data_IF_529131532228
#
_entry.id   IF_529131532228
#
_cell.length_a   1.000
_cell.length_b   1.000
_cell.length_c   1.000
_cell.angle_alpha   90.00
_cell.angle_beta   90.00
_cell.angle_gamma   90.00
#
_symmetry.space_group_name_H-M   'P 1'
#
loop_
_entity.id
_entity.type
_entity.pdbx_description
1 polymer ?
#
# COMPACT_ATOMS: atom_id res chain seq x y z
N UNK A 1 19.86 -1.85 19.50
CA UNK A 1 20.42 -0.58 20.41
C UNK A 1 18.94 0.16 19.89
N UNK A 2 18.62 1.33 20.89
CA UNK A 2 17.40 2.15 20.63
C UNK A 2 18.36 3.59 20.54
N UNK A 3 18.14 4.57 19.50
CA UNK A 3 18.42 5.39 19.93
C UNK A 3 17.88 7.13 19.18
N UNK A 4 17.42 7.98 19.99
CA UNK A 4 16.33 8.99 19.80
C UNK A 4 17.44 10.04 19.61
N UNK A 5 16.59 10.85 18.34
CA UNK A 5 17.09 12.25 18.10
C UNK A 5 15.68 12.94 18.51
N UNK A 6 15.88 14.47 19.27
CA UNK A 6 14.83 15.20 19.20
C UNK A 6 14.86 16.10 18.55
N UNK A 7 13.94 17.03 17.77
CA UNK A 7 13.93 18.32 17.46
C UNK A 7 12.57 19.22 18.35
N UNK A 8 12.74 20.15 18.35
CA UNK A 8 11.23 21.12 18.61
C UNK A 8 10.60 22.37 17.26
N UNK A 9 9.82 21.86 17.24
CA UNK A 9 9.04 22.81 15.61
C UNK A 9 7.89 23.40 16.26
N UNK A 10 7.94 24.47 16.87
CA UNK A 10 6.28 25.55 17.78
C UNK A 10 6.04 24.41 18.55
N UNK A 11 5.09 24.18 18.71
CA UNK A 11 4.14 23.62 20.10
C UNK A 11 4.65 21.96 19.46
N UNK A 12 5.23 21.50 18.25
CA UNK A 12 5.30 20.11 18.09
C UNK A 12 6.90 19.78 18.35
N UNK A 13 6.76 18.60 19.27
CA UNK A 13 8.49 17.92 19.37
C UNK A 13 8.28 17.31 18.38
N UNK A 14 9.74 16.40 17.81
CA UNK A 14 9.27 15.28 16.67
C UNK A 14 10.87 14.39 17.44
N UNK A 15 10.67 13.34 17.46
CA UNK A 15 11.50 12.69 18.13
C UNK A 15 11.88 11.03 17.28
N UNK A 16 12.87 11.42 16.37
CA UNK A 16 13.24 10.20 15.43
C UNK A 16 13.96 9.34 16.07
N UNK A 17 13.66 7.91 16.26
CA UNK A 17 14.12 7.08 16.61
C UNK A 17 14.73 5.72 15.20
N UNK A 18 15.91 5.13 16.07
CA UNK A 18 16.48 4.51 15.08
C UNK A 18 16.50 3.31 16.18
N UNK A 19 16.07 2.09 15.66
CA UNK A 19 16.47 0.71 16.60
C UNK A 19 17.04 -0.21 15.30
N UNK A 20 18.04 -1.15 16.17
CA UNK A 20 18.96 -1.97 15.60
C UNK A 20 17.73 -3.42 16.10
N UNK A 21 17.25 -4.00 15.35
CA UNK A 21 16.13 -5.43 15.67
C UNK A 21 16.98 -6.45 15.05
N UNK A 22 16.40 -7.72 14.98
CA UNK A 22 16.63 -8.50 14.09
C UNK A 22 16.12 -8.88 12.96
N UNK A 23 16.63 -8.90 12.05
CA UNK A 23 15.92 -9.09 10.21
C UNK A 23 15.92 -10.55 10.01
N UNK A 24 16.47 -11.68 10.43
CA UNK A 24 16.25 -12.98 10.85
C UNK A 24 17.55 -13.28 11.86
N UNK A 25 17.38 -15.07 12.18
CA UNK A 25 18.59 -14.95 13.36
C UNK A 25 20.03 -15.08 12.72
N UNK A 26 20.76 -14.17 13.34
CA UNK A 26 22.14 -13.86 12.90
C UNK A 26 22.05 -12.45 12.39
N UNK A 27 21.36 -12.16 11.87
CA UNK A 27 21.13 -10.77 10.85
C UNK A 27 20.37 -10.04 11.36
N UNK A 28 20.78 -8.06 12.01
CA UNK A 28 20.37 -7.14 12.23
C UNK A 28 19.97 -6.11 11.30
N UNK A 29 18.91 -5.77 11.41
CA UNK A 29 18.26 -4.50 10.28
C UNK A 29 18.29 -3.18 11.60
N UNK A 30 18.02 -2.08 10.64
CA UNK A 30 17.84 -1.40 11.05
C UNK A 30 16.33 -0.06 10.87
N UNK A 31 15.79 -0.27 12.12
CA UNK A 31 14.36 0.21 11.94
C UNK A 31 13.92 2.05 12.33
N UNK A 32 13.37 2.43 11.94
CA UNK A 32 13.48 3.85 11.85
C UNK A 32 11.87 3.84 12.26
N UNK A 33 11.53 4.83 13.52
CA UNK A 33 10.19 5.49 13.85
C UNK A 33 10.17 6.92 13.51
N UNK A 34 9.64 7.40 13.46
CA UNK A 34 9.71 9.02 13.97
C UNK A 34 8.47 9.56 14.92
N UNK A 35 8.36 9.86 15.95
CA UNK A 35 7.43 10.13 16.84
C UNK A 35 7.42 11.67 16.92
N UNK A 36 5.97 11.58 16.85
CA UNK A 36 5.17 13.69 16.79
C UNK A 36 4.57 13.42 18.06
N UNK A 37 4.56 14.38 18.71
CA UNK A 37 4.15 14.91 19.63
C UNK A 37 3.48 16.56 20.13
N UNK A 38 2.43 16.95 20.59
CA UNK A 38 2.41 18.33 21.44
C UNK A 38 1.91 17.94 22.65
N UNK A 39 1.61 16.78 22.99
CA UNK A 39 1.08 16.90 24.51
C UNK A 39 2.19 14.95 24.83
N UNK A 40 3.20 14.72 25.84
CA UNK A 40 3.70 13.95 25.74
C UNK A 40 3.26 12.93 26.72
N UNK A 41 1.81 13.35 27.36
CA UNK A 41 1.14 12.69 28.69
C UNK A 41 -0.11 12.31 27.93
N UNK A 42 -0.19 11.85 26.61
CA UNK A 42 -1.46 11.01 26.10
C UNK A 42 -0.86 10.24 25.14
N UNK A 43 -1.83 9.32 25.35
CA UNK A 43 -1.48 7.43 24.59
C UNK A 43 -0.89 7.77 23.32
N UNK A 44 0.11 6.44 22.88
CA UNK A 44 0.56 6.28 21.84
C UNK A 44 -0.23 5.93 20.48
N UNK A 45 -0.27 6.39 19.47
CA UNK A 45 -0.92 5.73 17.82
C UNK A 45 0.42 5.25 17.54
N UNK A 46 0.56 3.91 17.02
CA UNK A 46 1.44 3.94 15.88
C UNK A 46 0.17 4.10 14.34
N UNK A 47 1.25 4.39 13.70
CA UNK A 47 0.68 4.19 12.21
C UNK A 47 1.26 3.21 11.41
N UNK A 48 0.84 2.44 10.87
CA UNK A 48 0.79 0.96 10.14
C UNK A 48 1.03 1.74 8.40
N UNK A 49 1.55 1.84 7.62
CA UNK A 49 1.64 2.69 6.35
C UNK A 49 0.86 1.27 5.11
N UNK A 50 0.25 1.74 4.47
CA UNK A 50 -0.41 0.76 3.32
C UNK A 50 1.11 0.61 2.37
N UNK A 51 0.56 0.00 0.97
CA UNK A 51 1.32 -0.63 0.39
C UNK A 51 1.67 -2.20 0.13
N UNK A 52 2.36 -3.15 0.37
CA UNK A 52 3.47 -3.05 1.10
C UNK A 52 4.61 -1.98 0.62
N UNK A 53 5.64 -2.13 0.78
CA UNK A 53 6.65 -1.71 0.86
C UNK A 53 6.92 0.11 1.27
N UNK A 54 6.22 0.78 1.41
CA UNK A 54 6.55 2.04 1.50
C UNK A 54 6.68 2.78 3.04
N UNK A 55 7.51 3.50 2.84
CA UNK A 55 7.86 4.62 4.05
C UNK A 55 6.53 4.96 4.59
N UNK A 56 6.08 5.45 6.32
CA UNK A 56 5.67 6.12 6.69
C UNK A 56 5.61 7.67 6.47
N UNK A 57 5.64 7.97 5.58
CA UNK A 57 6.36 10.16 4.82
C UNK A 57 4.48 10.29 5.13
N UNK A 58 4.04 10.77 5.99
CA UNK A 58 2.54 11.31 5.85
C UNK A 58 3.09 12.86 6.04
N UNK A 59 2.24 13.88 5.21
CA UNK A 59 2.16 15.06 5.50
C UNK A 59 1.37 15.66 6.84
N UNK A 60 1.98 16.18 7.77
CA UNK A 60 0.92 17.07 8.67
C UNK A 60 -0.54 18.09 8.56
N UNK A 61 -1.13 16.69 8.24
CA UNK A 61 -2.55 17.40 7.68
C UNK A 61 -3.67 16.04 8.15
N UNK A 62 -4.67 16.59 7.30
CA UNK A 62 -5.86 15.34 7.63
C UNK A 62 -5.71 14.72 9.01
N UNK A 63 -5.15 13.66 8.67
CA UNK A 63 -6.21 12.66 9.46
C UNK A 63 -4.62 12.79 10.96
N UNK A 64 -3.49 12.81 10.37
CA UNK A 64 -2.30 12.57 11.41
C UNK A 64 -2.51 15.00 12.31
N UNK A 65 -3.04 15.59 11.79
CA UNK A 65 -3.15 16.65 12.45
C UNK A 65 -4.59 16.20 13.79
N UNK A 66 -5.51 15.37 12.74
CA UNK A 66 -6.40 14.90 14.06
C UNK A 66 -5.89 14.24 14.89
N UNK A 67 -5.40 13.33 14.75
CA UNK A 67 -4.34 12.28 15.61
C UNK A 67 -3.61 12.73 16.87
N UNK A 68 -3.12 13.75 16.27
CA UNK A 68 -2.53 14.92 17.26
C UNK A 68 -2.91 15.53 18.55
N UNK A 69 -4.45 15.97 18.44
CA UNK A 69 -5.26 16.04 18.88
C UNK A 69 -5.29 15.35 20.52
N UNK A 70 -4.99 14.41 20.22
CA UNK A 70 -5.65 12.82 21.24
C UNK A 70 -4.40 12.02 21.23
N UNK A 71 -2.97 11.87 20.30
CA UNK A 71 -2.37 11.04 20.89
C UNK A 71 -0.97 11.62 20.37
N UNK A 72 0.12 10.91 21.18
CA UNK A 72 1.35 11.25 20.41
C UNK A 72 1.84 10.18 19.43
N UNK A 73 2.20 10.17 17.75
CA UNK A 73 1.51 9.35 16.70
C UNK A 73 3.08 9.05 16.58
N UNK A 74 3.12 7.54 16.38
CA UNK A 74 4.42 7.11 15.75
C UNK A 74 4.06 6.55 14.16
N UNK A 75 5.23 6.53 13.76
CA UNK A 75 5.54 6.79 12.13
C UNK A 75 5.95 5.66 11.84
N UNK A 76 5.82 4.43 11.75
CA UNK A 76 7.00 3.49 11.50
C UNK A 76 7.06 3.31 9.93
N UNK A 77 8.36 3.47 9.65
CA UNK A 77 8.68 3.38 8.44
C UNK A 77 8.78 1.62 8.32
N UNK A 78 8.51 0.88 7.50
CA UNK A 78 8.41 -0.64 7.27
C UNK A 78 10.19 -1.00 7.00
N UNK A 79 10.48 -1.84 7.44
CA UNK A 79 11.51 -2.61 6.98
C UNK A 79 11.84 -2.50 5.74
N UNK A 80 13.30 -2.34 5.00
CA UNK A 80 13.52 -2.18 3.57
C UNK A 80 13.13 -0.92 3.02
N UNK A 81 12.39 -0.03 3.75
CA UNK A 81 11.63 1.55 3.27
C UNK A 81 12.30 2.59 3.94
N UNK A 82 12.20 3.91 3.16
CA UNK A 82 12.30 4.93 4.21
C UNK A 82 13.58 5.00 4.64
N UNK A 83 13.65 5.54 6.14
CA UNK A 83 14.77 5.49 6.72
C UNK A 83 15.50 4.55 7.58
N UNK A 84 14.56 3.11 7.32
CA UNK A 84 15.01 1.83 7.63
C UNK A 84 16.31 1.35 6.84
N UNK A 85 16.61 -0.12 7.31
CA UNK A 85 17.31 -0.31 5.87
C UNK A 85 16.99 0.07 5.03
N UNK A 86 17.62 0.41 4.08
CA UNK A 86 16.49 1.03 2.62
C UNK A 86 16.88 -0.27 1.86
N UNK A 87 16.15 -1.07 0.83
CA UNK A 87 16.14 -1.96 -0.32
C UNK A 87 15.60 -1.00 -1.49
N UNK A 88 16.74 -0.61 -2.32
CA UNK A 88 16.18 -0.08 -3.94
C UNK A 88 16.97 -0.48 -4.54
N UNK A 89 17.31 0.10 -5.64
CA UNK A 89 18.00 -0.54 -6.51
C UNK A 89 19.50 -0.14 -6.75
N UNK A 90 19.73 0.71 -5.62
CA UNK A 90 21.22 1.26 -5.18
C UNK A 90 22.00 0.50 -3.96
N UNK A 91 21.12 -0.67 -3.11
CA UNK A 91 21.07 -1.33 -2.22
C UNK A 91 22.41 -2.43 -2.79
N UNK A 92 23.17 -2.72 -1.41
CA UNK A 92 24.21 -4.15 -1.45
C UNK A 92 23.30 -5.08 -2.01
N UNK A 93 24.08 -5.37 -3.15
CA UNK A 93 23.26 -6.86 -4.02
C UNK A 93 23.03 -7.70 -3.20
N UNK A 94 24.29 -8.19 -2.25
CA UNK A 94 23.98 -9.03 -1.27
C UNK A 94 22.45 -8.97 -0.51
N UNK A 95 21.55 -8.10 -0.18
CA UNK A 95 20.45 -8.30 0.66
C UNK A 95 19.67 -8.09 -0.12
N UNK A 96 19.96 -8.21 -1.71
CA UNK A 96 18.74 -7.79 -2.76
C UNK A 96 17.91 -10.13 -2.70
N UNK A 97 18.49 -10.63 -1.85
CA UNK A 97 17.81 -12.30 -2.14
C UNK A 97 16.93 -12.83 -1.55
N UNK A 98 16.11 -13.58 -1.68
CA UNK A 98 15.22 -14.22 -0.81
C UNK A 98 15.12 -14.61 0.24
N UNK A 99 16.23 -14.82 0.78
CA UNK A 99 16.78 -14.96 2.69
C UNK A 99 15.74 -13.62 3.07
N UNK A 100 16.82 -12.60 2.81
CA UNK A 100 16.64 -10.94 3.03
C UNK A 100 14.81 -10.70 2.89
N UNK A 101 14.31 -10.40 1.67
CA UNK A 101 13.40 -10.12 1.36
C UNK A 101 12.10 -11.00 1.57
N UNK A 102 12.05 -12.35 1.99
CA UNK A 102 11.19 -12.75 2.59
C UNK A 102 10.99 -12.76 3.72
N UNK A 103 12.04 -11.72 4.80
CA UNK A 103 11.09 -11.21 6.01
C UNK A 103 10.81 -9.87 5.96
N UNK A 104 10.07 -9.36 4.57
CA UNK A 104 9.33 -7.62 4.56
C UNK A 104 7.88 -8.11 5.03
N UNK A 105 7.34 -8.88 5.39
CA UNK A 105 6.34 -9.49 5.55
C UNK A 105 5.65 -8.85 6.42
N UNK A 106 4.08 -8.73 6.48
CA UNK A 106 3.25 -8.38 7.99
C UNK A 106 3.88 -8.79 9.43
N UNK A 107 3.76 -9.84 9.61
CA UNK A 107 4.93 -10.79 10.49
C UNK A 107 5.73 -10.10 11.47
N UNK A 108 6.74 -9.62 10.25
CA UNK A 108 8.41 -8.67 10.26
C UNK A 108 8.20 -7.56 10.98
N UNK A 109 7.11 -6.88 10.21
CA UNK A 109 6.36 -5.38 10.45
C UNK A 109 6.28 -5.41 11.85
N UNK A 110 5.26 -6.62 12.44
CA UNK A 110 4.79 -6.63 13.74
C UNK A 110 5.51 -6.56 15.01
N UNK A 111 7.12 -7.32 14.10
CA UNK A 111 7.85 -7.81 15.33
C UNK A 111 9.01 -6.59 15.60
N UNK A 112 8.95 -5.62 14.74
CA UNK A 112 10.05 -4.33 14.41
C UNK A 112 8.77 -3.61 15.50
N UNK A 113 7.42 -3.28 15.23
CA UNK A 113 6.38 -2.67 15.92
C UNK A 113 6.56 -3.22 17.11
N UNK A 114 6.67 -4.43 17.65
CA UNK A 114 6.97 -4.72 19.43
C UNK A 114 8.12 -4.09 19.95
N UNK A 115 9.27 -4.42 18.96
CA UNK A 115 10.71 -3.99 19.61
C UNK A 115 10.64 -2.64 20.16
N UNK A 116 9.64 -1.74 18.72
CA UNK A 116 9.59 -0.52 19.53
C UNK A 116 9.01 0.01 20.78
N UNK A 117 7.84 -0.59 20.58
CA UNK A 117 7.04 -0.85 22.00
C UNK A 117 7.94 -0.59 23.52
N UNK A 118 8.60 -1.86 23.26
CA UNK A 118 9.45 -2.53 24.46
C UNK A 118 10.39 -1.64 24.32
N UNK A 119 11.23 -1.17 23.32
CA UNK A 119 12.25 -0.11 23.91
C UNK A 119 11.67 0.97 24.57
N UNK A 120 10.96 1.42 24.24
CA UNK A 120 10.07 2.76 24.24
C UNK A 120 9.38 3.03 25.68
N UNK A 121 9.30 1.57 26.38
CA UNK A 121 8.59 1.39 27.49
C UNK A 121 7.49 1.47 27.63
N UNK A 122 6.50 1.05 26.22
CA UNK A 122 5.14 1.26 26.45
C UNK A 122 4.12 0.53 27.17
N UNK A 123 3.41 0.81 27.22
CA UNK A 123 2.39 -0.35 27.92
C UNK A 123 1.56 -0.45 26.27
N UNK A 124 0.39 -0.96 26.63
CA UNK A 124 -0.79 -0.97 25.01
C UNK A 124 -0.94 0.24 24.46
N UNK A 125 -1.09 0.54 23.21
CA UNK A 125 -1.06 1.21 22.15
C UNK A 125 -2.49 1.08 21.21
N UNK A 126 -2.63 2.58 20.80
CA UNK A 126 -3.74 2.24 19.65
C UNK A 126 -3.11 1.93 18.27
N UNK A 127 -3.65 1.32 17.73
CA UNK A 127 -3.22 1.53 16.16
C UNK A 127 -3.95 2.17 14.92
N UNK A 128 -3.98 2.39 13.99
CA UNK A 128 -3.80 3.23 12.92
C UNK A 128 -3.33 2.51 11.41
N UNK A 129 -4.02 1.72 10.86
CA UNK A 129 -3.50 1.39 9.63
C UNK A 129 -4.53 1.48 8.18
N UNK A 130 -4.05 1.65 7.64
CA UNK A 130 -4.35 1.92 5.65
C UNK A 130 -4.23 0.96 5.21
N UNK A 131 -5.16 0.31 4.21
CA UNK A 131 -4.44 -0.39 3.46
C UNK A 131 -3.90 -1.51 4.08
N UNK A 132 -2.84 -2.47 3.55
CA UNK A 132 -2.12 -3.65 3.89
C UNK A 132 -1.46 -3.18 5.26
N UNK A 133 -1.56 -1.76 5.93
CA UNK A 133 -1.15 -1.42 7.15
C UNK A 133 -2.70 -1.74 8.07
N UNK A 134 -3.63 -2.39 7.38
CA UNK A 134 -4.36 -2.80 8.29
C UNK A 134 -4.59 -4.43 7.75
N UNK A 135 -3.94 -5.28 7.14
CA UNK A 135 -3.21 -6.18 7.36
C UNK A 135 -2.02 -6.63 8.52
N UNK A 136 -1.27 -5.96 8.48
CA UNK A 136 -0.47 -5.32 9.61
C UNK A 136 -0.64 -5.40 10.99
N UNK A 137 -2.39 -4.64 11.17
CA UNK A 137 -3.16 -4.60 12.36
C UNK A 137 -3.86 -5.74 12.38
N UNK A 138 -4.22 -6.95 11.33
CA UNK A 138 -4.87 -8.36 11.62
C UNK A 138 -3.47 -8.87 11.93
N UNK A 139 -2.77 -9.04 10.94
CA UNK A 139 -1.78 -9.98 12.01
C UNK A 139 -1.04 -9.34 13.69
N UNK A 140 -0.98 -8.34 13.81
CA UNK A 140 -0.88 -7.83 14.92
C UNK A 140 -1.88 -8.43 16.12
N UNK A 141 -3.21 -8.62 15.74
CA UNK A 141 -4.20 -9.10 16.53
C UNK A 141 -3.76 -10.36 16.45
N UNK A 142 -3.46 -11.24 15.77
CA UNK A 142 -3.23 -12.47 15.57
C UNK A 142 -2.11 -13.08 16.58
N UNK A 143 -1.28 -12.13 16.75
CA UNK A 143 0.10 -12.66 17.31
C UNK A 143 0.59 -11.75 18.57
N UNK A 144 -0.38 -10.46 19.06
CA UNK A 144 0.30 -10.05 20.01
C UNK A 144 -1.39 -9.23 20.54
N UNK A 145 -2.56 -9.93 20.57
CA UNK A 145 -3.58 -9.52 20.73
C UNK A 145 -3.90 -8.35 22.19
N UNK A 146 -2.57 -8.82 23.24
CA UNK A 146 -2.84 -7.83 24.53
C UNK A 146 -1.78 -6.40 24.34
N UNK A 147 -1.07 -6.30 23.08
CA UNK A 147 -0.29 -5.22 23.09
C UNK A 147 -1.52 -3.88 22.41
N UNK A 148 -2.14 -4.20 21.94
CA UNK A 148 -3.10 -2.84 21.38
C UNK A 148 -4.58 -2.91 22.20
N UNK A 149 -4.78 -1.69 22.30
CA UNK A 149 -6.24 -1.50 22.92
C UNK A 149 -7.00 -0.91 22.04
N UNK A 150 -7.21 -0.41 21.22
CA UNK A 150 -7.95 0.63 20.01
C UNK A 150 -6.94 -0.02 18.68
N UNK A 151 -8.12 -0.37 17.65
CA UNK A 151 -7.28 -0.46 16.59
C UNK A 151 -8.39 0.27 15.11
N UNK A 152 -8.29 1.01 14.89
CA UNK A 152 -8.29 1.80 13.42
C UNK A 152 -8.05 1.00 12.27
N UNK A 153 -8.79 0.79 11.58
CA UNK A 153 -8.39 0.16 9.94
C UNK A 153 -9.41 0.97 8.88
N UNK A 154 -8.44 1.30 7.63
CA UNK A 154 -9.18 2.17 7.12
C UNK A 154 -9.27 1.27 5.43
N UNK A 155 -10.09 0.96 4.49
CA UNK A 155 -9.80 -0.18 3.44
C UNK A 155 -8.57 -1.38 3.50
N UNK A 156 -8.79 -1.78 4.55
CA UNK A 156 -7.30 -2.52 5.37
C UNK A 156 -7.63 -3.96 6.15
N UNK A 157 -8.92 -4.36 5.66
CA UNK A 157 -9.12 -6.13 6.57
C UNK A 157 -8.92 -7.12 5.13
N UNK A 158 -7.98 -8.21 5.55
CA UNK A 158 -7.46 -8.66 4.44
C UNK A 158 -8.59 -9.80 3.78
N UNK A 159 -8.58 -10.25 2.83
CA UNK A 159 -9.74 -11.16 2.42
C UNK A 159 -8.42 -12.61 2.92
N UNK A 160 -8.82 -13.84 3.75
CA UNK A 160 -8.33 -14.93 4.24
C UNK A 160 -8.73 -15.92 3.11
N UNK A 161 -8.67 -15.87 1.65
CA UNK A 161 -8.69 -16.77 0.83
C UNK A 161 -7.61 -16.71 -0.55
N UNK A 162 -7.06 -17.41 -1.43
CA UNK A 162 -5.92 -17.44 -2.06
C UNK A 162 -5.58 -16.11 -2.67
N UNK A 163 -4.29 -16.37 -3.35
CA UNK A 163 -4.08 -14.82 -4.03
C UNK A 163 -4.99 -14.75 -5.04
N UNK A 164 -5.36 -15.90 -5.88
CA UNK A 164 -5.78 -16.22 -7.10
C UNK A 164 -7.20 -15.26 -7.14
N UNK A 165 -7.59 -15.68 -6.10
CA UNK A 165 -9.74 -15.57 -5.33
C UNK A 165 -9.28 -14.09 -4.84
N UNK A 166 -8.28 -13.73 -4.59
CA UNK A 166 -8.26 -12.40 -4.27
C UNK A 166 -8.51 -11.28 -5.73
N UNK A 167 -7.33 -11.47 -6.61
CA UNK A 167 -7.23 -10.98 -7.83
C UNK A 167 -8.57 -11.09 -8.74
N UNK A 168 -9.13 -12.51 -8.62
CA UNK A 168 -10.49 -12.35 -9.03
C UNK A 168 -11.27 -11.40 -8.74
N UNK A 169 -11.44 -11.35 -7.51
CA UNK A 169 -12.38 -10.14 -6.79
C UNK A 169 -11.82 -8.57 -6.96
N UNK A 170 -11.12 -8.40 -7.27
CA UNK A 170 -10.05 -7.09 -7.45
C UNK A 170 -10.08 -6.61 -8.94
N UNK A 171 -10.31 -7.79 -10.20
CA UNK A 171 -10.11 -7.92 -11.12
C UNK A 171 -11.60 -7.65 -12.14
N UNK A 172 -12.51 -7.99 -11.14
CA UNK A 172 -14.34 -7.69 -10.85
C UNK A 172 -14.52 -6.46 -10.59
N UNK A 173 -13.92 -6.36 -9.42
CA UNK A 173 -14.42 -4.56 -9.07
C UNK A 173 -13.59 -3.21 -10.02
N UNK A 174 -12.65 -3.88 -10.28
CA UNK A 174 -12.28 -2.79 -11.51
C UNK A 174 -12.79 -2.69 -12.67
N UNK A 175 -12.98 -4.18 -13.34
CA UNK A 175 -14.00 -4.26 -14.74
C UNK A 175 -15.41 -3.36 -14.02
N UNK A 176 -15.98 -3.50 -13.15
CA UNK A 176 -17.16 -2.48 -12.67
C UNK A 176 -16.98 -1.06 -12.79
N UNK A 177 -15.62 -0.75 -12.02
CA UNK A 177 -15.08 0.62 -11.71
C UNK A 177 -14.70 1.20 -13.34
N UNK A 178 -14.18 0.24 -14.09
CA UNK A 178 -13.57 1.11 -15.47
C UNK A 178 -14.96 1.41 -16.40
N UNK A 179 -15.93 0.22 -16.10
CA UNK A 179 -17.22 0.36 -16.80
C UNK A 179 -17.94 2.01 -16.75
N UNK A 180 -18.48 2.30 -15.80
CA UNK A 180 -18.67 3.47 -14.70
C UNK A 180 -17.51 4.83 -15.08
N UNK A 181 -16.23 4.12 -15.45
CA UNK A 181 -15.57 5.37 -15.92
C UNK A 181 -15.25 5.61 -17.67
N UNK A 182 -16.08 4.61 -18.27
CA UNK A 182 -16.27 4.62 -19.55
C UNK A 182 -17.30 5.19 -19.91
N UNK A 183 -18.07 5.12 -19.38
CA UNK A 183 -19.97 6.09 -18.97
C UNK A 183 -19.39 7.29 -18.69
N UNK A 184 -19.11 7.58 -17.65
CA UNK A 184 -18.75 9.05 -17.38
C UNK A 184 -17.28 9.87 -18.57
N UNK A 185 -17.18 9.10 -19.26
CA UNK A 185 -16.07 10.17 -20.25
C UNK A 185 -15.77 9.30 -21.70
N UNK A 186 -17.36 9.70 -22.34
CA UNK A 186 -17.19 8.88 -23.51
C UNK A 186 -16.00 8.37 -24.40
N UNK A 187 -15.24 9.40 -24.38
CA UNK A 187 -13.79 9.43 -25.53
C UNK A 187 -12.79 8.44 -24.88
N UNK A 188 -13.00 8.28 -23.53
CA UNK A 188 -12.14 7.56 -23.24
C UNK A 188 -11.58 6.36 -23.55
N UNK A 189 -12.74 5.41 -23.83
CA UNK A 189 -12.28 4.05 -24.55
C UNK A 189 -11.26 4.60 -26.05
N UNK A 190 -11.49 5.24 -26.88
CA UNK A 190 -10.94 5.14 -28.03
C UNK A 190 -10.09 5.74 -27.89
N UNK A 191 -9.55 6.21 -26.97
CA UNK A 191 -8.38 6.96 -26.56
C UNK A 191 -7.58 6.13 -26.05
N UNK A 192 -7.61 5.65 -25.05
CA UNK A 192 -7.16 4.54 -24.13
C UNK A 192 -6.43 3.34 -25.82
N UNK A 193 -7.43 3.13 -26.91
CA UNK A 193 -7.29 2.03 -27.64
C UNK A 193 -6.15 2.70 -28.50
N UNK A 194 -6.33 4.16 -28.96
CA UNK A 194 -5.12 5.18 -29.71
C UNK A 194 -4.06 4.89 -29.39
N UNK A 195 -4.01 5.36 -27.75
CA UNK A 195 -2.68 5.55 -27.09
C UNK A 195 -1.89 4.08 -27.23
N UNK A 196 -2.39 3.25 -27.00
CA UNK A 196 -2.39 1.82 -26.73
C UNK A 196 -1.40 1.35 -28.29
N UNK A 197 -2.63 1.60 -29.40
CA UNK A 197 -1.89 1.54 -30.73
C UNK A 197 -0.76 2.60 -30.90
N UNK A 198 -0.38 3.62 -31.00
CA UNK A 198 0.47 4.51 -30.78
C UNK A 198 1.74 3.72 -30.45
N UNK A 199 1.76 3.37 -29.17
CA UNK A 199 2.75 3.21 -28.70
C UNK A 199 3.51 1.34 -29.05
N UNK A 200 2.22 0.48 -29.29
CA UNK A 200 2.87 -0.90 -30.32
C UNK A 200 3.40 -0.62 -31.65
N UNK A 201 3.31 0.92 -31.93
CA UNK A 201 3.49 1.11 -33.31
C UNK A 201 4.46 2.08 -33.53
N UNK A 202 5.02 2.91 -32.53
CA UNK A 202 6.14 3.70 -31.89
C UNK A 202 7.34 3.22 -30.38
N UNK A 203 8.45 4.20 -30.85
CA UNK A 203 9.46 4.35 -29.67
C UNK A 203 9.26 5.09 -28.78
N UNK A 204 8.07 6.05 -28.27
CA UNK A 204 7.57 6.64 -27.14
C UNK A 204 8.68 6.31 -25.65
N UNK A 205 9.40 6.88 -25.43
CA UNK A 205 10.02 7.12 -24.66
C UNK A 205 9.66 8.15 -23.34
N UNK A 206 9.79 7.22 -21.76
CA UNK A 206 9.90 8.02 -20.74
C UNK A 206 10.85 9.21 -20.80
N UNK A 207 10.75 10.38 -19.90
CA UNK A 207 12.24 11.41 -19.08
C UNK A 207 12.97 10.75 -18.81
N UNK A 208 12.65 9.27 -18.60
CA UNK A 208 13.80 8.03 -17.67
C UNK A 208 14.81 7.36 -18.51
N UNK A 209 13.56 7.36 -20.04
CA UNK A 209 14.44 6.98 -21.33
C UNK A 209 14.24 5.51 -21.07
N UNK A 210 13.33 5.01 -20.69
CA UNK A 210 13.22 3.82 -21.10
C UNK A 210 11.50 3.68 -22.36
N UNK A 211 11.95 2.79 -23.09
CA UNK A 211 10.24 2.88 -23.74
C UNK A 211 9.34 2.67 -22.94
N UNK A 212 7.97 3.46 -23.31
CA UNK A 212 6.44 2.95 -23.16
C UNK A 212 6.14 2.39 -23.92
N UNK A 213 5.55 0.82 -23.33
CA UNK A 213 4.40 0.39 -23.64
C UNK A 213 3.33 -0.04 -23.71
N UNK A 214 2.58 -0.24 -24.69
CA UNK A 214 1.07 0.00 -24.60
C UNK A 214 0.48 -1.11 -22.91
N UNK A 215 0.90 -2.15 -22.63
CA UNK A 215 0.82 -3.13 -21.38
C UNK A 215 1.27 -2.27 -19.95
N UNK A 216 2.53 -1.35 -19.90
CA UNK A 216 3.19 -0.55 -19.22
C UNK A 216 1.71 1.20 -18.98
N UNK A 217 1.65 1.58 -19.80
CA UNK A 217 0.66 2.46 -20.18
C UNK A 217 -1.07 1.82 -19.19
N UNK A 218 -1.32 0.82 -19.65
CA UNK A 218 -2.45 0.17 -19.47
C UNK A 218 -2.78 -0.13 -17.57
N UNK A 219 -1.62 0.05 -16.92
CA UNK A 219 -1.39 0.09 -15.42
C UNK A 219 -1.61 1.79 -15.15
N UNK A 220 -1.85 2.51 -15.30
CA UNK A 220 -2.74 3.55 -14.94
C UNK A 220 -3.89 3.33 -14.53
N UNK A 221 -4.50 2.62 -14.96
CA UNK A 221 -6.13 2.41 -14.38
C UNK A 221 -6.02 2.03 -12.70
N UNK A 222 -4.67 2.35 -11.67
CA UNK A 222 -4.62 2.11 -10.73
C UNK A 222 -5.25 3.25 -10.04
N UNK A 223 -5.57 4.22 -10.70
CA UNK A 223 -6.06 5.61 -10.81
C UNK A 223 -7.47 5.78 -10.32
N UNK A 224 -8.21 4.31 -11.02
CA UNK A 224 -9.45 4.24 -10.97
C UNK A 224 -10.22 3.62 -9.55
N UNK A 225 -9.04 3.63 -8.78
CA UNK A 225 -9.45 3.29 -7.01
C UNK A 225 -8.82 4.59 -6.27
N UNK A 226 -8.83 5.71 -6.67
CA UNK A 226 -8.71 6.88 -6.40
C UNK A 226 -9.76 7.76 -6.38
N UNK A 227 -10.19 8.82 -5.03
CA UNK A 227 -11.15 9.55 -5.27
C UNK A 227 -11.41 10.51 -6.36
N UNK A 228 -9.91 10.63 -6.93
CA UNK A 228 -10.22 11.99 -7.85
C UNK A 228 -9.73 11.29 -9.57
N UNK A 229 -9.66 10.02 -9.04
CA UNK A 229 -9.16 8.83 -10.47
C UNK A 229 -10.18 9.16 -11.76
N UNK A 230 -11.33 9.26 -12.19
CA UNK A 230 -11.92 9.55 -13.17
C UNK A 230 -11.47 10.84 -13.59
N UNK A 231 -11.34 11.96 -12.81
CA UNK A 231 -10.86 13.66 -13.26
C UNK A 231 -9.43 13.30 -13.74
N UNK A 232 -8.72 12.58 -12.97
CA UNK A 232 -7.26 12.48 -13.56
C UNK A 232 -6.88 11.88 -14.57
N UNK A 233 -7.68 10.62 -15.02
CA UNK A 233 -7.55 10.03 -16.02
C UNK A 233 -8.40 10.73 -17.26
N UNK A 234 -9.29 11.01 -16.88
CA UNK A 234 -9.87 12.37 -18.00
C UNK A 234 -8.81 13.07 -18.99
N UNK A 235 -8.09 14.31 -17.84
CA UNK A 235 -7.22 14.78 -18.10
C UNK A 235 -6.39 14.48 -18.43
N UNK A 236 -5.70 13.02 -18.14
CA UNK A 236 -4.45 12.06 -19.01
C UNK A 236 -4.65 12.34 -20.37
N UNK A 237 -6.21 11.54 -21.06
CA UNK A 237 -6.61 11.28 -21.91
C UNK A 237 -7.08 12.35 -22.65
N UNK A 238 -7.08 13.56 -22.11
CA UNK A 238 -7.01 14.89 -23.29
C UNK A 238 -6.33 15.18 -24.25
N UNK A 239 -6.61 14.91 -24.98
CA UNK A 239 -5.69 15.27 -26.71
C UNK A 239 -4.10 15.16 -26.12
N UNK A 240 -3.68 13.84 -26.05
CA UNK A 240 -2.55 13.39 -25.85
C UNK A 240 -1.53 13.64 -26.72
N UNK A 241 -1.48 13.87 -27.62
CA UNK A 241 -0.86 13.97 -28.98
C UNK A 241 -0.50 15.31 -29.76
N UNK A 242 0.64 15.19 -30.23
CA UNK A 242 1.27 16.68 -31.11
C UNK A 242 1.30 16.00 -32.49
N UNK A 243 2.11 16.82 -33.53
CA UNK A 243 2.39 16.80 -34.46
C UNK A 243 3.92 17.48 -34.34
N UNK A 244 4.83 16.38 -34.90
CA UNK A 244 6.36 16.87 -35.01
C UNK A 244 6.73 16.74 -36.35
N UNK A 245 7.28 17.68 -36.96
CA UNK A 245 7.71 17.07 -38.54
C UNK A 245 6.52 16.40 -39.12
N UNK A 246 5.44 16.05 -39.05
CA UNK A 246 4.67 15.33 -39.58
C UNK A 246 4.35 13.76 -38.65
N UNK A 247 5.20 13.70 -37.66
CA UNK A 247 5.32 12.61 -36.80
C UNK A 247 4.24 12.89 -35.63
N UNK A 248 3.06 11.81 -35.76
CA UNK A 248 2.53 12.04 -34.51
C UNK A 248 2.92 11.32 -33.28
N UNK A 249 3.02 12.17 -32.20
CA UNK A 249 4.05 11.90 -30.86
C UNK A 249 3.27 12.20 -29.44
N UNK A 250 3.26 11.55 -28.59
CA UNK A 250 3.08 12.04 -27.22
C UNK A 250 3.73 13.56 -26.62
N UNK A 251 2.51 14.14 -25.97
CA UNK A 251 3.18 15.17 -25.46
C UNK A 251 4.44 15.04 -24.39
N UNK A 252 5.38 15.63 -24.31
CA UNK A 252 6.27 15.62 -23.23
C UNK A 252 5.78 16.10 -21.52
N UNK A 253 4.77 16.55 -21.20
CA UNK A 253 4.07 16.82 -20.30
C UNK A 253 3.28 15.57 -19.87
N UNK A 254 2.63 15.18 -21.17
CA UNK A 254 1.93 13.26 -20.88
C UNK A 254 2.88 12.55 -20.99
N UNK A 255 3.91 12.65 -21.28
CA UNK A 255 4.89 11.64 -20.68
C UNK A 255 5.37 11.57 -19.63
N UNK A 256 5.59 12.93 -18.41
CA UNK A 256 6.33 12.82 -17.65
C UNK A 256 4.93 12.79 -16.49
N UNK A 257 3.93 12.86 -16.53
CA UNK A 257 3.07 12.25 -15.89
C UNK A 257 2.97 11.09 -15.84
N UNK A 258 2.75 10.27 -17.06
CA UNK A 258 2.64 9.22 -17.07
C UNK A 258 4.06 8.14 -16.09
N UNK A 259 4.91 9.13 -16.28
CA UNK A 259 6.35 8.67 -15.67
C UNK A 259 6.30 8.75 -14.35
N UNK A 260 6.04 9.58 -13.81
CA UNK A 260 5.67 9.77 -12.73
C UNK A 260 4.65 8.97 -11.94
N UNK A 261 3.50 8.23 -12.87
CA UNK A 261 2.27 7.82 -12.06
C UNK A 261 2.52 6.05 -12.41
N UNK A 262 3.84 5.76 -13.02
CA UNK A 262 4.19 3.84 -13.56
C UNK A 262 5.18 3.91 -12.89
N UNK A 263 6.18 5.11 -12.65
CA UNK A 263 7.49 3.97 -12.00
C UNK A 263 7.35 3.82 -10.46
N UNK A 264 7.97 2.86 -10.37
CA UNK A 264 8.27 1.67 -8.84
C UNK A 264 9.20 2.96 -8.13
N UNK A 265 9.93 3.60 -8.80
CA UNK A 265 11.62 4.06 -8.11
C UNK A 265 11.40 4.74 -6.54
N UNK A 266 10.12 4.96 -6.44
CA UNK A 266 10.01 5.70 -4.74
C UNK A 266 9.93 4.67 -4.02
N UNK A 267 9.31 2.98 -4.36
CA UNK A 267 8.65 1.97 -3.57
C UNK A 267 8.55 1.00 -4.57
N UNK A 268 10.11 0.28 -4.93
CA UNK A 268 10.16 -0.70 -5.69
C UNK A 268 9.94 -1.93 -5.14
N UNK A 269 9.91 -2.22 -3.62
CA UNK A 269 9.64 -2.98 -3.00
C UNK A 269 8.16 -3.65 -3.38
N UNK A 270 7.10 -2.18 -3.25
CA UNK A 270 6.10 -2.20 -3.29
C UNK A 270 5.40 -3.57 -4.43
N UNK A 271 6.18 -3.50 -5.62
CA UNK A 271 6.19 -4.93 -6.69
C UNK A 271 6.76 -5.65 -6.56
N UNK A 272 8.29 -5.98 -5.70
CA UNK A 272 9.00 -7.29 -5.27
C UNK A 272 8.28 -7.79 -3.89
N UNK A 273 7.51 -7.58 -3.18
CA UNK A 273 6.88 -8.50 -2.57
C UNK A 273 5.16 -8.33 -2.09
N UNK A 274 4.57 -7.63 -3.47
CA UNK A 274 3.49 -7.22 -3.33
C UNK A 274 2.38 -9.01 -3.28
N UNK A 275 2.89 -9.87 -3.73
CA UNK A 275 1.79 -10.94 -3.59
C UNK A 275 2.46 -11.69 -2.39
N UNK A 276 3.89 -11.55 -2.19
CA UNK A 276 3.97 -12.16 -0.79
C UNK A 276 3.40 -12.06 0.39
N UNK A 277 2.22 -10.94 0.25
CA UNK A 277 1.46 -10.78 1.60
C UNK A 277 0.09 -11.39 1.76
N UNK A 278 -0.03 -12.53 0.78
CA UNK A 278 -0.87 -13.63 0.79
C UNK A 278 -0.62 -15.14 1.12
N UNK A 279 -1.36 -16.21 1.81
CA UNK A 279 -1.32 -17.24 1.83
C UNK A 279 -1.40 -18.25 0.21
N UNK A 280 -0.55 -18.97 0.12
CA UNK A 280 -0.31 -20.16 -0.57
C UNK A 280 1.41 -19.63 -1.67
N UNK A 281 1.22 -19.90 -3.03
CA UNK A 281 2.12 -20.17 -3.77
C UNK A 281 1.45 -18.91 -4.85
N UNK A 282 2.12 -17.57 -4.70
CA UNK A 282 1.69 -17.05 -5.67
C UNK A 282 1.28 -16.66 -7.55
N UNK A 283 2.59 -17.34 -7.32
CA UNK A 283 3.30 -17.59 -9.04
C UNK A 283 2.42 -16.74 -9.91
N UNK A 284 2.73 -15.80 -9.67
CA UNK A 284 2.61 -14.25 -10.44
C UNK A 284 0.29 -14.33 -10.59
N UNK A 285 -0.01 -15.05 -9.40
CA UNK A 285 -1.48 -14.81 -9.86
C UNK A 285 -2.49 -13.41 -10.20
N UNK A 286 -1.62 -12.45 -10.13
CA UNK A 286 -2.51 -11.63 -10.79
C UNK A 286 -2.13 -11.30 -12.38
N UNK A 287 -1.30 -12.16 -12.72
CA UNK A 287 -0.48 -11.75 -14.29
C UNK A 287 -1.18 -13.25 -14.69
N UNK A 288 -2.12 -14.59 -14.04
CA UNK A 288 -2.47 -15.72 -14.70
C UNK A 288 -4.09 -15.11 -14.67
N UNK A 289 -4.50 -14.84 -13.60
CA UNK A 289 -6.20 -14.08 -13.34
C UNK A 289 -6.55 -12.73 -14.42
N UNK A 290 -5.27 -12.16 -14.93
CA UNK A 290 -5.83 -11.06 -15.84
C UNK A 290 -6.46 -11.63 -17.30
N UNK A 291 -5.86 -12.89 -17.33
CA UNK A 291 -6.58 -13.75 -19.03
C UNK A 291 -8.10 -14.12 -19.04
N UNK A 292 -8.72 -13.59 -17.54
CA UNK A 292 -10.19 -14.68 -17.48
C UNK A 292 -11.20 -13.07 -17.42
N UNK A 293 -10.51 -11.90 -17.58
CA UNK A 293 -10.74 -10.17 -17.66
C UNK A 293 -10.70 -10.02 -18.72
N UNK A 294 -11.81 -9.24 -19.53
CA UNK A 294 -11.94 -8.33 -20.64
C UNK A 294 -11.62 -6.88 -20.05
N UNK A 295 -10.68 -6.45 -19.37
CA UNK A 295 -10.01 -4.95 -19.03
C UNK A 295 -9.26 -3.97 -19.96
N UNK A 296 -9.77 -3.10 -20.45
CA UNK A 296 -8.89 -1.95 -21.06
C UNK A 296 -7.71 -1.58 -20.06
N UNK A 297 -7.59 -1.53 -18.98
CA UNK A 297 -6.26 -0.64 -17.65
C UNK A 297 -6.83 -1.67 -16.36
N UNK A 298 -5.27 -1.89 -16.13
CA UNK A 298 -5.12 -2.66 -14.75
C UNK A 298 -5.04 -1.93 -13.78
N UNK A 299 -5.30 -2.50 -12.26
CA UNK A 299 -5.42 -1.55 -11.29
C UNK A 299 -3.97 -2.01 -10.18
N UNK A 300 -4.22 -2.63 -9.15
CA UNK A 300 -2.62 -2.90 -8.12
C UNK A 300 -3.11 -3.93 -8.36
N UNK A 301 -2.05 -4.69 -9.37
CA UNK A 301 -1.73 -5.82 -10.31
C UNK A 301 0.02 -5.76 -10.63
N UNK A 302 0.69 -6.53 -10.24
CA UNK A 302 1.86 -6.86 -10.30
C UNK A 302 2.11 -7.99 -11.48
N UNK A 303 2.71 -7.73 -12.24
CA UNK A 303 3.19 -8.72 -13.58
C UNK A 303 4.59 -8.63 -13.87
N UNK A 304 5.26 -9.86 -13.99
CA UNK A 304 6.80 -10.42 -14.32
C UNK A 304 7.08 -9.53 -15.39
N UNK A 305 6.80 -9.05 -16.36
CA UNK A 305 7.01 -8.38 -17.19
C UNK A 305 7.94 -7.05 -16.97
N UNK A 306 7.16 -6.20 -15.61
CA UNK A 306 7.60 -4.83 -15.08
C UNK A 306 8.90 -4.91 -14.53
N UNK A 307 9.08 -6.01 -14.21
CA UNK A 307 10.81 -6.03 -13.53
C UNK A 307 11.72 -6.29 -14.66
N UNK A 308 11.33 -5.98 -16.20
CA UNK A 308 12.03 -5.74 -17.24
C UNK A 308 11.95 -4.37 -18.11
N UNK A 309 10.86 -3.73 -17.79
CA UNK A 309 10.27 -2.53 -18.05
C UNK A 309 11.09 -1.86 -17.40
N UNK A 310 10.19 -1.58 -16.07
CA UNK A 310 11.16 -0.63 -15.47
C UNK A 310 12.59 -0.48 -14.52
N UNK A 311 13.04 0.45 -15.02
CA UNK A 311 14.28 0.54 -14.37
C UNK A 311 14.74 0.26 -12.79
N UNK A 312 13.85 0.84 -12.26
CA UNK A 312 14.07 0.48 -10.64
C UNK A 312 14.03 -0.79 -10.19
N UNK A 313 13.18 -1.88 -11.06
CA UNK A 313 12.46 -3.46 -10.25
C UNK A 313 13.96 -4.32 -11.21
N UNK A 314 14.33 -3.95 -12.25
CA UNK A 314 15.34 -4.72 -13.31
C UNK A 314 15.94 -5.34 -11.98
N UNK A 315 17.06 -4.90 -10.80
CA UNK A 315 17.50 -5.43 -10.19
C UNK A 315 16.78 -6.42 -9.15
N UNK A 316 15.59 -6.40 -9.61
CA UNK A 316 14.93 -7.18 -8.14
C UNK A 316 14.47 -8.53 -9.31
N UNK A 317 14.70 -8.35 -9.83
CA UNK A 317 13.83 -9.29 -11.33
C UNK A 317 14.48 -10.76 -10.47
N UNK A 318 15.35 -10.96 -10.41
CA UNK A 318 15.90 -12.98 -9.96
C UNK A 318 15.00 -12.94 -8.61
N UNK A 319 15.10 -12.04 -7.93
CA UNK A 319 14.60 -12.70 -6.51
C UNK A 319 13.30 -12.44 -6.07
N UNK A 320 12.27 -11.69 -7.37
CA UNK A 320 10.83 -11.18 -7.03
C UNK A 320 10.39 -12.92 -8.06
N UNK A 321 11.48 -13.46 -8.83
CA UNK A 321 11.20 -15.09 -9.47
C UNK A 321 10.93 -16.05 -8.38
N UNK A 322 11.65 -15.86 -7.40
CA UNK A 322 12.11 -16.95 -6.37
C UNK A 322 10.86 -16.75 -5.62
N UNK A 323 10.91 -15.66 -5.25
CA UNK A 323 9.46 -14.90 -4.02
C UNK A 323 8.50 -15.64 -4.48
N UNK A 324 8.19 -15.47 -5.86
CA UNK A 324 6.58 -15.82 -6.37
C UNK A 324 6.42 -17.40 -6.58
N UNK A 325 7.88 -18.20 -6.43
CA UNK A 325 8.01 -19.66 -6.35
C UNK A 325 7.51 -20.26 -5.62
N UNK A 326 7.50 -19.59 -4.03
CA UNK A 326 7.86 -20.15 -2.71
C UNK A 326 6.16 -20.16 -2.52
N UNK A 327 6.13 -21.09 -1.61
CA UNK A 327 4.96 -21.26 -1.01
C UNK A 327 4.88 -20.41 0.55
N UNK A 328 3.76 -19.36 0.83
CA UNK A 328 3.56 -18.52 1.75
C UNK A 328 2.41 -19.20 2.95
N UNK A 329 3.11 -19.42 4.20
CA UNK A 329 2.03 -19.60 5.13
C UNK A 329 0.99 -18.30 5.46
N UNK A 330 0.17 -18.56 5.77
CA UNK A 330 -0.67 -17.33 6.40
C UNK A 330 -0.43 -16.44 7.44
N UNK A 331 -0.49 -15.15 7.17
CA UNK A 331 0.22 -14.55 8.86
C UNK A 331 -1.23 -14.12 9.66
N UNK A 332 -2.59 -14.86 9.85
CA UNK A 332 -3.70 -14.46 10.35
C UNK A 332 -3.86 -15.63 10.83
N UNK A 333 -4.50 -15.53 11.90
CA UNK A 333 -5.05 -16.58 13.15
C UNK A 333 -6.09 -16.24 13.71
N UNK A 334 -7.78 -16.67 13.14
CA UNK A 334 -8.67 -16.35 12.64
C UNK A 334 -9.51 -16.61 14.54
N UNK A 335 -8.87 -17.81 15.10
CA UNK A 335 -9.19 -18.01 16.62
C UNK A 335 -8.57 -16.83 17.44
N UNK A 336 -7.39 -16.77 17.09
CA UNK A 336 -7.27 -15.17 18.16
C UNK A 336 -7.66 -14.31 17.96
N UNK A 337 -8.12 -13.98 16.57
CA UNK A 337 -8.89 -12.48 16.78
C UNK A 337 -10.57 -12.36 16.94
N UNK A 338 -11.27 -13.43 17.17
CA UNK A 338 -12.28 -14.18 17.93
C UNK A 338 -12.06 -13.71 19.25
N UNK A 339 -10.57 -13.87 19.96
CA UNK A 339 -10.44 -13.62 21.58
C UNK A 339 -9.54 -12.29 21.68
N UNK A 340 -9.29 -11.96 21.00
CA UNK A 340 -8.67 -10.77 20.86
C UNK A 340 -9.51 -9.42 21.61
N UNK A 341 -8.67 -8.80 22.69
CA UNK A 341 -9.73 -7.67 24.04
C UNK A 341 -9.68 -6.71 23.32
N UNK A 342 -8.87 -6.15 22.30
CA UNK A 342 -8.60 -4.85 21.56
C UNK A 342 -10.57 -4.16 20.86
N UNK A 343 -10.67 -3.24 21.20
CA UNK A 343 -11.93 -3.03 20.27
C UNK A 343 -11.35 -2.18 19.36
N UNK A 344 -12.18 -2.52 17.80
CA UNK A 344 -11.73 -2.37 16.31
C UNK A 344 -13.00 -1.56 16.23
N UNK A 345 -12.68 -0.59 15.15
CA UNK A 345 -13.33 0.44 14.15
C UNK A 345 -12.75 0.10 12.54
N UNK A 346 -13.65 0.00 11.48
CA UNK A 346 -12.76 -0.54 9.92
C UNK A 346 -13.91 0.54 9.33
N UNK A 347 -13.36 1.60 8.36
CA UNK A 347 -13.91 2.02 7.07
C UNK A 347 -13.87 1.21 6.25
N UNK A 348 -14.83 0.30 5.74
CA UNK A 348 -14.61 -0.58 4.39
C UNK A 348 -15.31 0.04 3.16
N UNK A 349 -14.84 0.79 2.56
CA UNK A 349 -15.57 1.56 1.34
C UNK A 349 -16.00 0.49 0.11
N UNK A 350 -17.49 0.94 -0.20
CA UNK A 350 -18.07 0.13 -1.30
C UNK A 350 -17.35 -1.02 -2.56
N UNK A 351 -16.65 0.40 -2.83
CA UNK A 351 -16.19 0.33 -4.02
C UNK A 351 -15.08 0.42 -4.48
N UNK A 352 -14.12 -0.23 -3.70
CA UNK A 352 -12.72 -0.21 -3.36
C UNK A 352 -12.28 -1.16 -4.13
N UNK A 353 -11.30 -1.03 -5.28
CA UNK A 353 -10.99 -2.23 -6.26
C UNK A 353 -9.43 -3.21 -5.59
N UNK A 354 -9.16 -2.36 -5.11
CA UNK A 354 -7.97 -3.04 -4.41
C UNK A 354 -8.00 -3.91 -2.78
N UNK A 355 -8.87 -3.46 -1.98
CA UNK A 355 -9.35 -4.34 -1.04
C UNK A 355 -10.93 -5.01 -1.01
N UNK A 356 -11.22 -5.62 -1.87
CA UNK A 356 -12.99 -6.03 -1.98
C UNK A 356 -13.75 -5.95 -1.14
N UNK A 357 -14.38 -5.73 -0.66
CA UNK A 357 -15.72 -5.09 0.29
C UNK A 357 -16.37 -6.55 0.99
N UNK A 358 -16.69 -7.55 -0.19
CA UNK A 358 -16.93 -9.04 0.21
C UNK A 358 -16.06 -9.55 1.33
N UNK A 359 -14.91 -9.35 0.67
CA UNK A 359 -13.69 -9.85 1.33
C UNK A 359 -13.66 -9.59 2.92
N UNK A 360 -13.71 -8.08 2.41
CA UNK A 360 -13.03 -7.66 4.14
C UNK A 360 -14.18 -7.36 5.42
N UNK A 361 -15.55 -8.16 4.77
CA UNK A 361 -16.76 -8.22 5.52
C UNK A 361 -16.98 -9.92 6.32
N UNK A 362 -16.06 -10.99 5.20
CA UNK A 362 -16.08 -12.11 5.82
C UNK A 362 -15.22 -12.12 6.78
N UNK A 363 -13.85 -11.28 6.73
CA UNK A 363 -13.57 -11.11 7.67
C UNK A 363 -13.16 -10.49 8.59
N UNK A 364 -14.10 -9.90 8.62
CA UNK A 364 -14.92 -9.00 9.75
C UNK A 364 -15.42 -9.60 10.74
N UNK A 365 -16.21 -10.60 10.47
CA UNK A 365 -17.11 -11.27 11.30
C UNK A 365 -15.84 -12.66 12.06
N UNK A 366 -15.04 -12.64 12.11
CA UNK A 366 -13.85 -13.25 13.14
C UNK A 366 -13.46 -12.70 14.07
N UNK A 367 -13.66 -11.15 13.84
CA UNK A 367 -12.97 -9.96 14.75
C UNK A 367 -13.96 -10.51 16.31
N UNK A 368 -13.42 -10.19 17.64
CA UNK A 368 -14.25 -10.18 18.65
C UNK A 368 -15.36 -8.76 18.92
N UNK A 369 -14.61 -7.60 18.83
CA UNK A 369 -15.64 -6.81 18.61
C UNK A 369 -14.64 -5.55 17.50
N UNK A 370 -14.99 -5.65 16.66
CA UNK A 370 -14.87 -4.67 14.93
C UNK A 370 -16.34 -4.08 14.59
N UNK A 371 -16.64 -2.89 14.78
CA UNK A 371 -17.36 -2.00 14.12
C UNK A 371 -16.80 -1.61 12.96
N UNK A 372 -17.95 -2.04 11.82
CA UNK A 372 -17.47 -2.03 10.45
C UNK A 372 -18.22 -0.47 10.45
N UNK A 373 -17.91 0.17 9.25
CA UNK A 373 -18.20 1.81 8.68
C UNK A 373 -18.70 1.46 7.46
N UNK A 374 -19.35 0.81 7.12
CA UNK A 374 -19.73 0.68 5.17
C UNK A 374 -19.89 2.20 4.49
N UNK A 375 -19.16 2.54 3.40
CA UNK A 375 -19.37 3.40 2.86
C UNK A 375 -18.86 3.83 1.55
N UNK A 376 -19.90 4.52 0.49
CA UNK A 376 -19.89 4.44 -0.61
C UNK A 376 -19.46 6.25 -1.08
N UNK A 377 -19.00 7.11 0.19
CA UNK A 377 -18.55 8.09 -0.09
C UNK A 377 -17.04 8.30 -0.91
N UNK A 378 -16.12 7.31 0.00
CA UNK A 378 -14.46 7.34 -0.26
C UNK A 378 -14.57 6.35 -1.89
N UNK A 379 -13.64 6.49 -2.35
CA UNK A 379 -12.71 5.13 -2.56
C UNK A 379 -11.51 4.84 -1.62
N UNK A 380 -10.16 3.64 -1.90
CA UNK A 380 -9.56 2.87 -1.11
C UNK A 380 -9.25 4.30 -0.65
N UNK A 381 -8.58 5.22 -1.33
CA UNK A 381 -7.20 6.25 -0.45
C UNK A 381 -8.39 7.75 0.29
N UNK A 382 -9.24 7.02 1.04
CA UNK A 382 -9.93 7.82 1.71
C UNK A 382 -9.62 7.97 3.01
N UNK A 383 -8.63 7.98 3.47
CA UNK A 383 -8.00 8.06 4.42
C UNK A 383 -7.00 9.50 3.94
N UNK A 384 -6.70 9.34 2.87
CA UNK A 384 -6.08 11.14 2.72
C UNK A 384 -6.64 11.96 1.94
N UNK A 385 -7.95 11.28 1.47
CA UNK A 385 -9.03 12.53 1.14
C UNK A 385 -9.73 12.97 2.07
N UNK A 386 -9.87 12.93 3.25
CA UNK A 386 -10.95 12.68 4.21
C UNK A 386 -10.17 12.49 5.65
N UNK A 387 -9.04 12.23 5.95
CA UNK A 387 -8.84 11.48 6.79
C UNK A 387 -9.22 12.39 8.40
N UNK A 388 -9.14 13.45 8.30
CA UNK A 388 -9.57 13.52 9.57
C UNK A 388 -11.11 12.97 10.31
N UNK A 389 -11.95 13.58 8.88
CA UNK A 389 -13.34 12.89 9.53
C UNK A 389 -13.06 11.25 9.30
N UNK A 390 -13.08 10.73 8.41
CA UNK A 390 -12.23 9.14 8.84
C UNK A 390 -11.89 8.60 10.43
N UNK A 391 -10.99 9.24 10.69
CA UNK A 391 -10.04 9.01 11.81
C UNK A 391 -11.41 9.43 12.84
N UNK A 392 -11.66 10.55 13.32
CA UNK A 392 -12.45 10.88 14.34
C UNK A 392 -13.82 9.99 14.36
N UNK A 393 -14.32 9.39 12.95
CA UNK A 393 -15.61 8.93 13.11
C UNK A 393 -15.07 7.52 14.07
N UNK A 394 -13.69 7.10 13.14
CA UNK A 394 -13.56 5.48 13.85
C UNK A 394 -13.14 5.30 15.40
N UNK A 395 -12.74 6.70 15.86
CA UNK A 395 -12.44 7.04 17.54
C UNK A 395 -13.74 7.20 17.98
N UNK A 396 -14.89 7.91 17.39
CA UNK A 396 -16.18 7.64 17.62
C UNK A 396 -16.82 6.21 18.29
N UNK A 397 -16.60 5.53 17.28
CA UNK A 397 -16.95 4.36 17.07
C UNK A 397 -16.61 3.10 18.18
N UNK A 398 -15.03 3.62 18.60
CA UNK A 398 -14.72 2.45 19.05
C UNK A 398 -14.70 2.82 20.62
N UNK A 399 -15.16 4.29 21.18
CA UNK A 399 -16.21 4.91 22.44
C UNK A 399 -17.45 4.37 22.70
N UNK A 400 -18.34 4.06 21.67
CA UNK A 400 -19.65 3.59 21.93
C UNK A 400 -20.53 2.30 22.56
#
# INVERSE_FOLDING_TARGET
>A
MLTTRENIYGDLTVRDHTLTTSWYPGEDIEVFCRELSTDDSRPPLLFLQGGPGYPARVPLDGWLREALRHHRVLLLDQRGTGRSTRLDRHADPALLDATHLSHLRARDIVADAEAFRAALGLGRWDVLGQSFGGFCITTYLSTHPDAIRYAYLTGGLPGLVSAEDTYRATYAKLAARQQRFLDAVPFAEDRIREICHHLDNSDERLPTGERLSSRRFRTIGIELGRGAGFENLALLLDAPFHHIRGEKRLHGDALADLSTRLSFEAAPLYAVIHETIYAGTPAWAAHRVREEFDVLLTGEHIFPWQFEEDPALRAFRPVAEELAAREWESQYDVAALGEASAVCAAAVYRDDIFVPRELSLDTAAHFRDLRVWETAGYQHNGLRVDGARILRHLMEMVRS
#
